data_IF_028142677505
#
_entry.id   IF_028142677505
#
_cell.length_a   1.000
_cell.length_b   1.000
_cell.length_c   1.000
_cell.angle_alpha   90.00
_cell.angle_beta   90.00
_cell.angle_gamma   90.00
#
_symmetry.space_group_name_H-M   'P 1'
#
loop_
_entity.id
_entity.type
_entity.pdbx_description
1 polymer ?
#
# COMPACT_ATOMS: atom_id res chain seq x y z
N UNK A 1 23.74 8.73 -4.60
CA UNK A 1 22.59 7.79 -3.74
C UNK A 1 24.00 6.46 -4.02
N UNK A 2 24.42 6.21 -3.13
CA UNK A 2 25.42 4.85 -2.92
C UNK A 2 24.27 4.16 -1.96
N UNK A 3 23.65 2.80 -2.58
CA UNK A 3 23.74 1.55 -2.13
C UNK A 3 24.79 0.68 -2.47
N UNK A 4 24.55 -0.30 -1.57
CA UNK A 4 26.07 -1.20 -1.32
C UNK A 4 25.34 -1.90 -3.18
N UNK A 5 26.67 -1.76 -3.80
CA UNK A 5 26.73 -2.11 -5.42
C UNK A 5 27.03 -3.82 -5.01
N UNK A 6 26.89 -4.15 -4.19
CA UNK A 6 27.23 -6.33 -3.85
C UNK A 6 26.00 -6.96 -3.85
N UNK A 7 24.82 -6.10 -4.01
CA UNK A 7 23.56 -6.77 -3.96
C UNK A 7 23.26 -6.81 -5.59
N UNK A 8 23.59 -8.00 -6.14
CA UNK A 8 23.43 -7.63 -7.67
C UNK A 8 22.11 -8.25 -8.44
N UNK A 9 21.73 -8.83 -7.48
CA UNK A 9 19.51 -8.83 -7.45
C UNK A 9 18.84 -8.85 -6.22
N UNK A 10 17.89 -8.26 -6.08
CA UNK A 10 16.80 -8.80 -5.13
C UNK A 10 15.94 -9.69 -5.93
N UNK A 11 16.36 -10.97 -5.36
CA UNK A 11 15.84 -12.22 -5.68
C UNK A 11 14.08 -12.08 -5.41
N UNK A 12 13.90 -11.23 -3.89
CA UNK A 12 12.13 -11.06 -3.68
C UNK A 12 11.79 -9.63 -3.41
N UNK A 13 10.92 -9.01 -4.02
CA UNK A 13 10.43 -7.57 -3.49
C UNK A 13 8.85 -7.78 -3.13
N UNK A 14 8.73 -7.49 -2.24
CA UNK A 14 6.74 -7.17 -1.98
C UNK A 14 6.84 -5.91 -1.63
N UNK A 15 5.48 -4.95 -1.97
CA UNK A 15 5.24 -3.41 -1.77
C UNK A 15 3.77 -3.45 -1.19
N UNK A 16 3.71 -3.18 0.18
CA UNK A 16 2.33 -2.95 0.45
C UNK A 16 1.88 -1.29 0.48
N UNK A 17 0.82 -0.88 1.01
CA UNK A 17 0.32 0.16 1.31
C UNK A 17 -0.28 -0.05 2.34
N UNK A 18 0.66 0.94 3.67
CA UNK A 18 0.19 0.69 4.83
C UNK A 18 -0.96 1.96 5.34
N UNK A 19 -1.11 1.82 6.37
CA UNK A 19 -2.45 2.70 6.90
C UNK A 19 -2.25 3.87 7.89
N UNK A 20 -3.20 4.56 7.94
CA UNK A 20 -2.57 5.79 8.67
C UNK A 20 -2.62 5.80 10.09
N UNK A 21 -2.31 4.89 11.07
CA UNK A 21 -2.44 4.63 11.87
C UNK A 21 -3.34 4.85 12.94
N UNK A 22 -4.30 5.29 12.57
CA UNK A 22 -5.58 5.81 13.60
C UNK A 22 -6.36 4.68 14.24
N UNK A 23 -7.07 4.73 15.23
CA UNK A 23 -7.96 3.91 15.83
C UNK A 23 -8.61 3.69 15.59
N UNK A 24 -9.22 2.45 14.66
CA UNK A 24 -10.59 2.44 14.15
C UNK A 24 -11.44 1.16 15.20
N UNK A 25 -10.75 1.11 16.20
CA UNK A 25 -12.08 0.13 17.20
C UNK A 25 -13.11 0.00 16.48
N UNK A 26 -13.48 1.29 17.09
CA UNK A 26 -15.16 1.43 17.22
C UNK A 26 -15.73 0.92 15.60
N UNK A 27 -15.28 1.10 14.17
CA UNK A 27 -15.54 0.67 13.04
C UNK A 27 -16.17 -0.64 13.28
N UNK A 28 -15.57 -1.72 13.86
CA UNK A 28 -15.75 -3.50 14.25
C UNK A 28 -17.20 -2.85 14.44
N UNK A 29 -18.13 -2.51 14.84
CA UNK A 29 -19.51 -2.17 15.43
C UNK A 29 -20.33 -1.74 14.51
N UNK A 30 -20.24 -1.29 12.92
CA UNK A 30 -20.51 -0.78 11.93
C UNK A 30 -21.59 -1.91 10.59
N UNK A 31 -20.54 -3.91 11.09
CA UNK A 31 -21.24 -4.40 9.89
C UNK A 31 -20.17 -4.39 8.74
N UNK A 32 -19.05 -4.38 9.59
CA UNK A 32 -17.37 -4.90 8.23
C UNK A 32 -17.39 -6.05 9.29
N UNK A 33 -16.74 -6.99 8.27
CA UNK A 33 -16.11 -7.96 9.08
C UNK A 33 -14.96 -7.46 9.35
N UNK A 34 -13.69 -8.92 10.42
CA UNK A 34 -12.60 -7.93 10.76
C UNK A 34 -11.77 -8.55 9.05
N UNK A 35 -12.03 -9.25 8.37
CA UNK A 35 -11.19 -9.26 7.03
C UNK A 35 -11.22 -8.54 5.97
N UNK A 36 -12.45 -7.73 6.24
CA UNK A 36 -12.62 -6.48 5.46
C UNK A 36 -11.84 -5.33 5.88
N UNK A 37 -12.01 -5.61 6.89
CA UNK A 37 -11.02 -3.96 7.94
C UNK A 37 -9.52 -4.34 7.52
N UNK A 38 -9.53 -5.89 8.04
CA UNK A 38 -7.74 -6.17 7.80
C UNK A 38 -7.03 -5.68 6.02
N UNK A 39 -8.28 -6.08 4.82
CA UNK A 39 -8.19 -6.17 3.86
C UNK A 39 -8.24 -4.70 3.04
N UNK A 40 -8.77 -3.43 3.81
CA UNK A 40 -9.31 -2.40 3.94
C UNK A 40 -7.84 -1.70 3.93
N UNK A 41 -7.59 -0.50 2.32
CA UNK A 41 -6.42 0.08 2.44
C UNK A 41 -6.74 1.32 3.73
N UNK A 42 -5.95 2.16 4.00
CA UNK A 42 -6.34 3.38 5.27
C UNK A 42 -5.50 4.90 4.77
N UNK A 43 -5.89 5.02 3.67
CA UNK A 43 -5.11 5.92 2.85
C UNK A 43 -5.77 6.40 1.43
N UNK A 44 -5.15 7.24 1.10
CA UNK A 44 -5.49 8.41 -0.17
C UNK A 44 -5.52 7.48 -1.30
N UNK A 45 -4.28 5.79 -1.22
CA UNK A 45 -4.20 5.43 -2.72
C UNK A 45 -3.84 3.73 -2.20
N UNK A 46 -4.65 3.66 -3.06
CA UNK A 46 -4.43 1.62 -3.02
C UNK A 46 -3.65 0.96 -4.74
N UNK A 47 -3.01 0.02 -4.82
CA UNK A 47 -2.71 -0.33 -6.09
C UNK A 47 -3.99 -0.85 -6.51
N UNK A 48 -4.11 -0.79 -7.53
CA UNK A 48 -4.90 -1.39 -8.70
C UNK A 48 -5.10 -2.14 -9.10
N UNK A 49 -6.21 -3.32 -8.09
CA UNK A 49 -6.51 -4.88 -7.33
C UNK A 49 -6.10 -5.10 -8.89
N UNK A 50 -5.67 -6.56 -9.01
CA UNK A 50 -5.37 -7.53 -9.63
C UNK A 50 -4.31 -6.73 -11.25
N UNK A 51 -4.12 -5.67 -10.97
CA UNK A 51 -3.20 -5.50 -12.03
C UNK A 51 -1.71 -4.96 -11.45
N UNK A 52 -0.77 -5.50 -12.30
CA UNK A 52 0.74 -5.36 -11.82
C UNK A 52 0.89 -6.15 -11.06
N UNK A 53 0.41 -7.30 -10.54
CA UNK A 53 0.96 -8.49 -9.18
C UNK A 53 0.02 -7.91 -7.60
N UNK A 54 -0.68 -6.82 -8.36
CA UNK A 54 -1.61 -6.51 -6.92
C UNK A 54 -2.28 -7.77 -6.59
N UNK A 55 -2.38 -7.64 -5.14
CA UNK A 55 -3.41 -8.31 -4.85
C UNK A 55 -5.27 -8.10 -4.83
N UNK A 56 -5.97 -8.83 -4.75
CA UNK A 56 -7.61 -8.97 -4.72
C UNK A 56 -8.05 -7.46 -4.22
N UNK A 57 -7.31 -6.88 -2.98
CA UNK A 57 -7.71 -5.55 -2.85
C UNK A 57 -7.01 -4.37 -3.17
N UNK A 58 -5.93 -4.54 -4.03
CA UNK A 58 -5.03 -3.74 -4.02
C UNK A 58 -4.25 -2.80 -2.84
N UNK A 59 -3.88 -4.10 -1.57
CA UNK A 59 -3.38 -3.91 -0.82
C UNK A 59 -1.71 -3.74 -0.71
N UNK A 60 -1.05 -5.21 -1.54
CA UNK A 60 0.13 -5.36 -1.52
C UNK A 60 0.02 -6.13 -3.13
N UNK A 61 1.48 -5.39 -3.61
CA UNK A 61 2.08 -6.09 -5.06
C UNK A 61 3.47 -7.19 -4.35
N UNK A 62 3.40 -8.69 -5.30
CA UNK A 62 4.13 -9.11 -5.41
C UNK A 62 3.94 -10.58 -4.50
N UNK A 63 5.21 -11.08 -3.72
CA UNK A 63 6.68 -11.27 -4.32
C UNK A 63 7.05 -11.16 -5.66
N UNK A 64 7.87 -10.40 -6.48
CA UNK A 64 8.50 -10.52 -7.84
C UNK A 64 10.27 -10.43 -7.56
N UNK A 65 10.56 -10.80 -8.72
CA UNK A 65 12.00 -10.28 -8.88
C UNK A 65 12.44 -8.83 -9.60
N UNK A 66 13.15 -8.31 -8.86
CA UNK A 66 13.82 -6.84 -9.61
C UNK A 66 15.14 -6.48 -9.37
N UNK A 67 15.84 -6.71 -10.72
CA UNK A 67 16.79 -5.80 -10.52
C UNK A 67 17.42 -4.88 -10.24
N UNK A 68 18.59 -4.67 -9.27
CA UNK A 68 18.69 -3.38 -9.34
C UNK A 68 18.94 -2.64 -10.33
N UNK A 69 18.23 -1.49 -10.12
CA UNK A 69 18.90 -0.37 -11.31
C UNK A 69 17.79 -0.18 -12.27
N UNK A 70 16.52 -0.68 -12.13
CA UNK A 70 15.23 -1.44 -13.22
C UNK A 70 14.45 -0.98 -12.23
N UNK A 71 13.74 0.47 -12.47
CA UNK A 71 12.70 0.87 -11.82
C UNK A 71 11.23 -0.06 -12.53
N UNK A 72 10.38 -0.56 -11.77
CA UNK A 72 8.77 -1.59 -12.22
C UNK A 72 8.13 -0.38 -11.56
N UNK A 73 7.46 0.36 -12.63
CA UNK A 73 5.94 1.08 -12.44
C UNK A 73 5.12 0.19 -11.70
N UNK A 74 3.84 0.87 -11.22
CA UNK A 74 3.02 0.17 -10.47
C UNK A 74 1.59 1.13 -10.24
N UNK A 75 0.61 0.79 -10.74
CA UNK A 75 -0.91 1.68 -11.10
C UNK A 75 -1.05 1.91 -9.89
N UNK A 76 -1.41 2.84 -9.51
CA UNK A 76 -2.17 3.52 -8.19
C UNK A 76 -3.52 4.06 -8.19
N UNK A 77 -4.40 3.34 -7.77
CA UNK A 77 -5.98 4.38 -7.96
C UNK A 77 -6.29 5.09 -6.57
N UNK A 78 -6.71 5.60 -6.58
CA UNK A 78 -7.87 6.24 -5.19
C UNK A 78 -8.45 5.42 -4.55
N UNK A 79 -7.96 5.40 -3.09
CA UNK A 79 -9.24 4.51 -2.14
C UNK A 79 -10.46 5.05 -1.96
N UNK A 80 -10.62 3.80 -1.90
CA UNK A 80 -12.52 4.26 -2.13
C UNK A 80 -13.13 3.88 -0.58
N UNK A 81 -13.88 4.30 0.22
CA UNK A 81 -14.49 4.25 1.51
C UNK A 81 -15.05 2.24 1.31
N UNK A 82 -14.80 2.17 2.19
CA UNK A 82 -15.90 0.45 2.25
C UNK A 82 -16.69 0.50 2.51
N UNK A 83 -17.72 -0.55 1.85
CA UNK A 83 -19.17 -0.64 1.51
C UNK A 83 -19.93 -0.34 3.13
N UNK A 84 -19.50 -1.02 3.96
CA UNK A 84 -19.97 -0.55 5.41
C UNK A 84 -19.78 0.59 5.89
N UNK A 85 -18.80 1.43 5.07
CA UNK A 85 -19.38 2.89 5.96
C UNK A 85 -20.08 3.75 5.54
N UNK A 86 -21.45 3.40 5.73
CA UNK A 86 -22.46 4.49 4.92
C UNK A 86 -22.85 5.76 5.41
N UNK A 87 -22.78 6.37 4.70
CA UNK A 87 -22.90 8.10 4.33
C UNK A 87 -21.44 8.50 3.92
N UNK A 88 -20.40 7.89 3.86
CA UNK A 88 -18.85 8.09 3.52
C UNK A 88 -18.87 8.34 2.15
N UNK A 89 -18.92 9.64 1.08
CA UNK A 89 -19.01 9.53 -0.16
C UNK A 89 -17.12 9.43 -0.67
N UNK A 90 -16.63 9.22 -1.83
CA UNK A 90 -15.62 9.29 -2.41
C UNK A 90 -15.18 10.46 -2.14
N UNK A 91 -15.50 11.60 -2.10
CA UNK A 91 -15.11 13.04 -2.64
C UNK A 91 -14.84 13.01 -0.72
N UNK A 92 -15.18 12.88 0.43
CA UNK A 92 -15.28 12.83 1.57
C UNK A 92 -14.33 12.13 1.97
N UNK A 93 -14.08 11.37 1.43
CA UNK A 93 -13.02 10.39 1.75
C UNK A 93 -11.61 11.11 1.21
N UNK A 94 -11.49 11.28 -0.03
CA UNK A 94 -10.61 12.07 -0.50
C UNK A 94 -9.90 13.26 -0.49
N UNK A 95 -11.03 13.90 0.37
CA UNK A 95 -10.75 15.15 0.90
C UNK A 95 -10.24 15.11 2.38
N UNK A 96 -10.77 13.90 2.99
CA UNK A 96 -10.32 13.53 4.72
C UNK A 96 -8.70 12.87 4.19
N UNK A 97 -8.28 12.42 3.20
CA UNK A 97 -6.77 11.90 2.91
C UNK A 97 -5.92 12.92 1.83
N UNK A 98 -7.03 14.36 1.82
CA UNK A 98 -6.00 15.39 0.44
C UNK A 98 -4.16 15.05 1.01
N UNK A 99 -3.64 15.43 2.01
CA UNK A 99 -3.19 16.28 2.69
C UNK A 99 -1.99 14.56 3.35
N UNK A 100 -2.47 13.48 3.71
CA UNK A 100 -2.08 12.28 4.08
C UNK A 100 -0.82 11.85 3.16
N UNK A 101 0.22 11.24 3.10
CA UNK A 101 1.35 10.54 2.55
C UNK A 101 1.07 9.40 1.79
N UNK A 102 0.98 8.52 0.79
CA UNK A 102 0.67 7.12 0.45
C UNK A 102 2.21 6.56 1.20
N UNK A 103 1.52 5.70 2.54
CA UNK A 103 3.07 4.97 3.25
C UNK A 103 3.09 3.73 2.71
N UNK A 104 4.15 3.21 2.21
CA UNK A 104 4.29 2.08 1.63
C UNK A 104 5.64 1.10 2.56
N UNK A 105 5.41 0.09 2.41
CA UNK A 105 6.09 -0.96 2.74
C UNK A 105 6.60 -1.65 2.21
N UNK A 106 7.82 -1.57 1.70
CA UNK A 106 8.79 -2.32 0.82
C UNK A 106 9.96 -3.66 1.67
N UNK A 107 9.13 -4.58 1.75
CA UNK A 107 10.15 -6.21 2.39
C UNK A 107 10.94 -6.54 1.41
N UNK A 108 11.93 -6.57 1.53
CA UNK A 108 12.87 -6.95 0.95
C UNK A 108 13.86 -8.17 1.05
N UNK A 109 13.48 -9.15 0.23
CA UNK A 109 14.71 -10.76 0.74
C UNK A 109 15.28 -10.55 0.02
N UNK A 110 16.62 -11.31 -0.13
CA UNK A 110 18.30 -11.22 -0.86
C UNK A 110 18.35 -12.50 0.15
N UNK A 111 18.86 -13.66 -0.34
CA UNK A 111 19.39 -14.73 0.11
C UNK A 111 18.26 -15.49 1.30
N UNK A 112 19.16 -15.71 2.43
CA UNK A 112 18.17 -15.78 3.79
C UNK A 112 17.65 -14.29 4.73
N UNK A 113 18.49 -13.37 3.87
CA UNK A 113 18.44 -11.56 4.55
C UNK A 113 17.45 -11.11 4.37
N UNK A 114 16.66 -10.69 5.23
CA UNK A 114 14.60 -9.99 4.90
C UNK A 114 14.75 -8.81 5.76
N UNK A 115 14.62 -7.49 4.93
CA UNK A 115 15.07 -6.28 6.13
C UNK A 115 13.35 -5.25 4.96
N UNK A 116 13.24 -4.83 5.90
CA UNK A 116 12.37 -4.00 5.47
C UNK A 116 12.27 -2.01 5.80
N UNK A 117 11.65 -1.84 4.53
CA UNK A 117 11.88 -0.31 4.71
C UNK A 117 10.52 0.50 4.75
N UNK A 118 10.25 1.15 5.16
CA UNK A 118 8.71 2.21 5.21
C UNK A 118 9.38 3.61 4.46
N UNK A 119 8.19 3.85 3.53
CA UNK A 119 8.92 5.12 2.75
C UNK A 119 7.61 5.84 2.37
N UNK A 120 7.14 6.88 2.54
CA UNK A 120 6.40 7.84 2.86
C UNK A 120 6.49 8.76 0.64
N UNK A 121 5.36 8.59 0.43
CA UNK A 121 5.46 9.59 -1.06
C UNK A 121 4.27 10.68 -0.92
N UNK A 122 5.15 11.93 -1.43
CA UNK A 122 3.76 12.44 -1.29
C UNK A 122 2.58 12.73 -2.20
N UNK A 123 1.54 12.72 -1.31
CA UNK A 123 0.39 13.13 -1.78
C UNK A 123 0.29 14.18 -2.88
N UNK A 124 0.68 13.97 -4.02
CA UNK A 124 0.18 15.16 -4.39
C UNK A 124 -0.12 15.17 -5.61
N UNK A 125 -1.45 15.96 -6.04
CA UNK A 125 -2.45 15.40 -6.67
C UNK A 125 -1.55 16.01 -8.12
N UNK A 126 -0.92 15.51 -9.01
CA UNK A 126 -0.71 15.24 -10.75
C UNK A 126 -1.88 16.33 -11.22
#
# INVERSE_FOLDING_TARGET
MAGPDELAEVEFLSVRVDDDDKDRSHVLGIGATPEQLANHVWGPFRFTPRVDQADEHGRAVGPFKLRIGRGRPFQLERTRPGLWMGGKTMEQWQDEYRDHPVRLVITCRVDDDEWTLARQLPNEAY
#
